data_IF_779441595505
#
_entry.id   IF_779441595505
#
_cell.length_a   1.000
_cell.length_b   1.000
_cell.length_c   1.000
_cell.angle_alpha   90.00
_cell.angle_beta   90.00
_cell.angle_gamma   90.00
#
_symmetry.space_group_name_H-M   'P 1'
#
loop_
_entity.id
_entity.type
_entity.pdbx_description
1 polymer ?
#
# COMPACT_ATOMS: atom_id res chain seq x y z
N UNK A 1 -10.53 136.34 115.53
CA UNK A 1 -10.75 135.02 116.04
C UNK A 1 -12.27 134.74 115.31
N UNK A 2 -11.80 134.10 114.20
CA UNK A 2 -12.63 133.17 113.76
C UNK A 2 -12.31 132.73 112.20
N UNK A 3 -11.41 132.46 111.89
CA UNK A 3 -10.85 132.47 110.61
C UNK A 3 -10.09 130.62 110.48
N UNK A 4 -9.48 130.45 111.73
CA UNK A 4 -9.42 128.57 111.75
C UNK A 4 -9.85 127.66 112.07
N UNK A 5 -11.30 127.53 112.04
CA UNK A 5 -12.00 126.46 112.05
C UNK A 5 -12.31 125.83 110.67
N UNK A 6 -12.24 126.41 109.09
CA UNK A 6 -12.31 125.98 107.95
C UNK A 6 -11.51 125.23 107.02
N UNK A 7 -10.34 124.63 108.01
CA UNK A 7 -9.47 123.78 107.53
C UNK A 7 -9.58 122.32 108.00
N UNK A 8 -10.49 121.96 108.57
CA UNK A 8 -10.52 120.73 108.86
C UNK A 8 -11.44 119.58 108.17
N UNK A 9 -12.32 119.86 107.77
CA UNK A 9 -13.39 119.61 106.82
C UNK A 9 -12.92 118.81 105.68
N UNK A 10 -11.97 119.27 105.19
CA UNK A 10 -11.79 119.04 103.48
C UNK A 10 -10.87 117.43 103.08
N UNK A 11 -9.81 117.25 104.88
CA UNK A 11 -9.24 116.03 104.35
C UNK A 11 -10.14 114.68 104.56
N UNK A 12 -10.85 114.29 104.74
CA UNK A 12 -11.30 112.88 104.75
C UNK A 12 -12.31 112.47 103.70
N UNK A 13 -12.94 113.24 102.87
CA UNK A 13 -13.80 113.48 101.68
C UNK A 13 -12.85 112.60 100.24
N UNK A 14 -11.48 112.84 100.54
CA UNK A 14 -10.47 112.54 99.48
C UNK A 14 -10.40 111.20 99.48
N UNK A 15 -10.30 110.18 100.47
CA UNK A 15 -9.75 108.87 99.82
C UNK A 15 -10.40 107.87 99.49
N UNK A 16 -12.09 108.22 99.20
CA UNK A 16 -12.94 107.49 98.77
C UNK A 16 -13.40 107.36 97.14
N UNK A 17 -13.25 108.61 96.70
CA UNK A 17 -13.42 108.64 95.25
C UNK A 17 -12.22 108.50 94.57
N UNK A 18 -10.76 108.48 95.02
CA UNK A 18 -9.37 107.85 94.23
C UNK A 18 -9.99 106.24 93.99
N UNK A 19 -10.81 105.58 94.58
CA UNK A 19 -11.10 103.79 94.04
C UNK A 19 -11.92 103.58 93.16
N UNK A 20 -12.90 104.70 92.70
CA UNK A 20 -14.27 104.64 91.68
C UNK A 20 -13.65 104.99 90.71
N UNK A 21 -12.49 106.14 90.45
CA UNK A 21 -11.90 107.09 89.67
C UNK A 21 -10.79 105.82 88.70
N UNK A 22 -10.18 105.10 89.06
CA UNK A 22 -9.31 104.62 88.45
C UNK A 22 -10.15 103.01 88.15
N UNK A 23 -11.02 102.86 87.65
CA UNK A 23 -11.50 101.63 86.91
C UNK A 23 -12.53 102.44 86.02
N UNK A 24 -13.14 103.63 85.97
CA UNK A 24 -13.62 104.75 84.73
C UNK A 24 -12.67 105.10 83.75
N UNK A 25 -11.64 105.54 84.12
CA UNK A 25 -10.86 105.75 83.49
C UNK A 25 -9.88 104.91 82.53
N UNK A 26 -9.31 103.67 82.89
CA UNK A 26 -9.10 102.82 81.93
C UNK A 26 -10.16 102.39 80.56
N UNK A 27 -11.08 102.63 80.79
CA UNK A 27 -12.24 102.39 79.48
C UNK A 27 -12.29 103.79 78.86
N UNK A 28 -11.72 104.70 79.47
CA UNK A 28 -11.94 106.27 78.54
C UNK A 28 -10.32 106.17 77.33
N UNK A 29 -9.04 105.56 78.04
CA UNK A 29 -7.74 105.88 77.35
C UNK A 29 -8.19 104.86 76.09
N UNK A 30 -8.97 103.39 76.29
CA UNK A 30 -9.05 102.97 75.04
C UNK A 30 -10.01 103.48 74.06
N UNK A 31 -10.84 104.30 74.05
CA UNK A 31 -11.28 105.23 72.65
C UNK A 31 -10.56 105.95 72.22
N UNK A 32 -9.37 106.59 72.90
CA UNK A 32 -8.30 107.65 72.09
C UNK A 32 -8.12 107.17 70.62
N UNK A 33 -8.51 105.80 69.97
CA UNK A 33 -7.51 105.69 68.35
C UNK A 33 -8.60 106.10 67.80
N UNK A 34 -9.99 106.62 68.47
CA UNK A 34 -11.52 106.92 67.43
C UNK A 34 -11.47 108.10 67.31
N UNK A 35 -10.54 109.21 68.45
CA UNK A 35 -10.54 110.30 68.34
C UNK A 35 -9.64 111.07 67.62
N UNK A 36 -10.26 111.11 66.30
CA UNK A 36 -9.80 111.98 65.36
C UNK A 36 -10.18 111.59 63.77
N UNK A 37 -10.52 110.07 63.80
CA UNK A 37 -11.49 109.88 62.34
C UNK A 37 -12.78 110.51 61.82
N UNK A 38 -12.52 111.23 60.71
CA UNK A 38 -13.76 111.97 60.34
C UNK A 38 -14.99 111.43 59.77
N UNK A 39 -16.12 111.63 59.36
CA UNK A 39 -16.86 111.02 58.51
C UNK A 39 -16.32 111.30 56.58
N UNK A 40 -16.47 110.00 56.58
CA UNK A 40 -16.27 109.25 55.01
C UNK A 40 -17.55 109.35 54.52
N UNK A 41 -18.43 110.51 53.20
CA UNK A 41 -19.29 110.30 53.19
C UNK A 41 -19.68 109.48 51.55
N UNK A 42 -18.47 108.48 51.65
CA UNK A 42 -18.71 108.03 50.02
C UNK A 42 -19.65 107.02 50.16
N UNK A 43 -20.48 106.84 49.18
CA UNK A 43 -21.62 105.76 49.17
C UNK A 43 -22.66 106.08 49.58
N UNK A 44 -22.90 107.75 50.63
CA UNK A 44 -24.24 107.78 51.24
C UNK A 44 -24.92 108.57 49.85
N UNK A 45 -26.40 108.60 50.36
CA UNK A 45 -28.09 109.10 49.35
C UNK A 45 -27.25 110.11 48.87
N UNK A 46 -26.75 111.36 49.56
CA UNK A 46 -26.72 113.30 48.98
C UNK A 46 -25.17 112.52 48.29
N UNK A 47 -24.15 112.15 48.51
CA UNK A 47 -23.28 111.83 47.62
C UNK A 47 -23.38 111.27 46.34
N UNK A 48 -24.46 110.11 46.12
CA UNK A 48 -24.71 109.29 45.10
C UNK A 48 -25.88 110.77 44.22
N UNK A 49 -26.44 111.57 44.86
CA UNK A 49 -27.36 112.61 44.43
C UNK A 49 -26.37 113.69 43.90
N UNK A 50 -25.53 113.98 44.88
CA UNK A 50 -23.94 115.09 44.14
C UNK A 50 -23.25 114.50 42.95
N UNK A 51 -23.39 113.26 43.08
CA UNK A 51 -22.43 112.52 41.85
C UNK A 51 -23.42 112.66 40.74
N UNK A 52 -24.38 111.98 41.10
CA UNK A 52 -25.46 112.28 39.45
C UNK A 52 -26.22 113.60 39.10
N UNK A 53 -25.57 115.17 39.87
CA UNK A 53 -25.48 116.18 39.76
C UNK A 53 -24.71 116.65 39.40
N UNK A 54 -23.39 116.07 39.38
CA UNK A 54 -21.90 116.01 39.07
C UNK A 54 -22.14 115.85 37.58
N UNK A 55 -22.49 114.60 37.25
CA UNK A 55 -22.76 113.69 35.87
C UNK A 55 -24.13 114.67 34.97
N UNK A 56 -24.80 114.91 35.41
CA UNK A 56 -25.78 116.15 34.58
C UNK A 56 -25.22 117.67 34.13
N UNK A 57 -24.71 117.79 35.45
CA UNK A 57 -24.01 119.45 35.38
C UNK A 57 -21.96 119.06 34.08
N UNK A 58 -21.73 117.74 33.81
CA UNK A 58 -20.74 118.10 33.24
C UNK A 58 -21.17 117.90 31.50
N UNK A 59 -20.06 118.90 31.02
CA UNK A 59 -20.69 119.41 29.46
C UNK A 59 -19.86 118.16 29.19
N UNK A 60 -19.05 117.41 29.34
CA UNK A 60 -18.20 116.24 29.04
C UNK A 60 -19.65 115.08 28.32
N UNK A 61 -20.21 114.49 29.11
CA UNK A 61 -21.16 113.45 29.34
C UNK A 61 -22.85 114.46 28.09
N UNK A 62 -22.60 115.80 28.10
CA UNK A 62 -23.97 116.00 27.20
C UNK A 62 -23.59 116.44 26.08
N UNK A 63 -22.43 116.70 25.34
CA UNK A 63 -21.99 116.83 23.96
C UNK A 63 -20.92 115.89 23.54
N UNK A 64 -22.11 114.26 23.51
CA UNK A 64 -21.78 113.50 22.67
C UNK A 64 -22.54 113.37 21.32
N UNK A 65 -21.36 112.22 20.44
CA UNK A 65 -21.53 112.68 19.17
C UNK A 65 -23.01 111.47 19.05
N UNK A 66 -23.57 111.91 18.10
CA UNK A 66 -24.85 111.28 18.06
C UNK A 66 -24.88 109.26 18.07
N UNK A 67 -23.57 109.14 17.34
CA UNK A 67 -23.07 107.45 17.44
C UNK A 67 -22.85 106.38 18.68
N UNK A 68 -23.00 107.74 19.67
CA UNK A 68 -22.98 107.10 21.05
C UNK A 68 -24.26 106.75 21.69
N UNK A 69 -25.45 106.98 21.17
CA UNK A 69 -26.39 106.65 21.92
C UNK A 69 -27.20 104.85 21.06
N UNK A 70 -27.33 104.73 21.84
CA UNK A 70 -28.10 102.94 21.33
C UNK A 70 -29.78 102.92 21.62
N UNK A 71 -30.37 103.35 20.45
CA UNK A 71 -31.77 103.38 19.87
C UNK A 71 -32.46 101.75 20.11
N UNK A 72 -33.25 101.57 21.14
CA UNK A 72 -33.79 100.48 21.26
C UNK A 72 -34.73 100.29 21.50
N UNK A 73 -36.37 99.83 20.50
CA UNK A 73 -37.15 99.53 20.57
C UNK A 73 -37.84 99.07 21.31
N UNK A 74 -38.29 99.43 22.10
CA UNK A 74 -39.44 98.35 23.52
C UNK A 74 -39.93 97.69 22.92
N UNK A 75 -39.83 96.11 23.73
CA UNK A 75 -40.57 94.98 23.20
C UNK A 75 -41.90 95.29 22.85
N UNK A 76 -42.45 96.04 23.77
CA UNK A 76 -43.87 96.58 23.86
C UNK A 76 -44.44 97.56 22.82
N UNK A 77 -43.73 97.75 22.08
CA UNK A 77 -43.93 98.69 20.48
C UNK A 77 -45.08 98.00 19.52
N UNK A 78 -46.25 98.83 19.43
CA UNK A 78 -47.48 98.15 18.71
C UNK A 78 -47.07 97.24 17.78
N UNK A 79 -46.35 97.52 17.00
CA UNK A 79 -45.93 96.60 15.52
C UNK A 79 -45.60 95.26 15.72
N UNK A 80 -45.12 94.78 17.03
CA UNK A 80 -44.53 93.40 17.82
C UNK A 80 -45.58 93.14 18.38
N UNK A 81 -46.70 93.73 19.27
CA UNK A 81 -47.89 93.46 19.74
C UNK A 81 -49.05 92.62 18.75
N UNK A 82 -48.64 93.14 17.47
CA UNK A 82 -49.76 93.42 16.07
C UNK A 82 -48.90 91.98 15.20
N UNK A 83 -47.82 91.87 15.01
CA UNK A 83 -47.06 90.43 15.15
C UNK A 83 -47.08 89.31 15.40
N UNK A 84 -47.27 89.76 16.71
CA UNK A 84 -47.46 88.06 18.12
C UNK A 84 -48.96 87.75 17.35
N UNK A 85 -49.59 88.62 17.72
CA UNK A 85 -51.28 88.17 17.35
C UNK A 85 -51.84 87.68 16.03
N UNK A 86 -51.24 88.31 14.73
CA UNK A 86 -51.15 87.93 13.45
C UNK A 86 -50.74 86.21 13.63
N UNK A 87 -49.27 85.81 14.00
CA UNK A 87 -48.75 84.88 14.22
C UNK A 87 -49.58 83.75 15.10
N UNK A 88 -50.36 84.25 15.83
CA UNK A 88 -51.24 83.31 16.93
C UNK A 88 -52.40 83.07 15.84
N UNK A 89 -52.89 84.14 15.00
CA UNK A 89 -54.41 83.83 14.16
C UNK A 89 -53.83 83.03 13.37
N UNK A 90 -52.83 82.71 11.92
CA UNK A 90 -52.34 82.38 11.13
C UNK A 90 -51.77 80.37 11.75
N UNK A 91 -51.86 80.43 12.83
CA UNK A 91 -51.13 79.13 13.20
C UNK A 91 -52.46 78.09 13.31
N UNK A 92 -52.07 77.41 11.91
CA UNK A 92 -53.04 75.95 11.93
C UNK A 92 -53.57 75.00 13.01
N UNK A 93 -52.20 74.51 13.89
CA UNK A 93 -52.12 73.78 14.79
C UNK A 93 -53.11 74.36 16.13
N UNK A 94 -53.45 76.25 16.43
CA UNK A 94 -54.70 76.08 17.48
C UNK A 94 -55.40 76.34 16.50
N UNK A 95 -56.31 76.33 15.82
CA UNK A 95 -57.35 76.17 14.22
C UNK A 95 -58.06 74.50 14.67
N UNK A 96 -57.28 73.35 14.68
CA UNK A 96 -56.92 72.22 14.77
C UNK A 96 -57.35 71.48 16.16
N UNK A 97 -56.79 72.64 17.55
CA UNK A 97 -56.40 71.79 18.62
C UNK A 97 -57.55 71.54 19.00
N UNK A 98 -58.60 72.60 19.27
CA UNK A 98 -60.02 72.07 19.82
C UNK A 98 -60.68 70.68 19.29
N UNK A 99 -60.70 70.79 18.00
CA UNK A 99 -61.31 69.55 16.94
C UNK A 99 -60.46 68.49 17.52
N UNK A 100 -59.19 68.40 17.60
CA UNK A 100 -58.13 67.08 18.07
C UNK A 100 -58.53 67.02 19.03
N UNK A 101 -58.96 67.69 20.42
CA UNK A 101 -59.06 67.34 21.97
C UNK A 101 -60.49 66.59 21.71
N UNK A 102 -61.32 67.07 21.02
CA UNK A 102 -62.75 66.27 20.79
C UNK A 102 -62.85 65.03 20.25
N UNK A 103 -61.95 64.37 19.40
CA UNK A 103 -61.85 63.69 19.25
C UNK A 103 -60.99 62.80 20.44
N UNK A 104 -60.40 62.87 21.20
CA UNK A 104 -59.90 62.16 22.11
C UNK A 104 -60.92 61.88 23.19
N UNK A 105 -61.98 62.58 23.39
CA UNK A 105 -63.05 62.61 24.55
C UNK A 105 -64.22 61.72 24.54
N UNK A 106 -64.24 60.57 23.42
CA UNK A 106 -65.09 60.09 22.72
C UNK A 106 -65.10 58.88 23.87
N UNK A 107 -65.82 58.38 24.88
CA UNK A 107 -65.75 57.31 25.51
C UNK A 107 -66.23 56.11 24.93
N UNK A 108 -65.24 55.10 24.50
CA UNK A 108 -65.62 53.95 23.72
C UNK A 108 -65.72 52.76 24.42
N UNK A 109 -65.94 52.01 24.96
CA UNK A 109 -66.31 50.95 26.23
C UNK A 109 -65.07 50.10 25.73
N UNK A 110 -63.85 50.25 26.36
CA UNK A 110 -62.68 49.30 26.04
C UNK A 110 -62.89 47.64 25.22
N UNK A 111 -63.69 47.51 25.71
CA UNK A 111 -64.18 45.80 25.89
C UNK A 111 -65.31 45.11 24.35
N UNK A 112 -65.48 46.49 23.74
CA UNK A 112 -65.98 46.41 22.45
C UNK A 112 -65.32 45.11 21.74
N UNK A 113 -66.46 44.13 20.72
CA UNK A 113 -65.39 42.95 20.39
C UNK A 113 -64.80 43.17 19.03
N UNK A 114 -65.30 44.85 18.67
CA UNK A 114 -64.25 45.36 17.76
C UNK A 114 -62.91 45.90 17.48
N UNK A 115 -63.14 46.24 18.73
CA UNK A 115 -62.02 47.17 20.00
C UNK A 115 -60.88 45.65 20.17
N UNK A 116 -61.54 44.95 20.97
CA UNK A 116 -60.84 43.55 21.08
C UNK A 116 -60.09 43.07 19.65
N UNK A 117 -61.03 43.02 18.72
CA UNK A 117 -60.70 42.18 17.30
C UNK A 117 -59.58 42.82 16.82
N UNK A 118 -60.24 44.33 16.73
CA UNK A 118 -58.37 45.29 16.03
C UNK A 118 -57.28 45.12 16.83
N UNK A 119 -57.29 44.94 18.33
CA UNK A 119 -56.44 44.89 19.33
C UNK A 119 -55.50 43.68 18.86
N UNK A 120 -56.14 42.76 18.97
CA UNK A 120 -55.91 41.09 18.83
C UNK A 120 -55.37 40.94 17.47
N UNK A 121 -55.60 42.12 16.24
CA UNK A 121 -54.94 41.76 14.76
C UNK A 121 -54.23 42.41 14.69
N UNK A 122 -53.89 43.65 15.29
CA UNK A 122 -52.73 44.60 15.69
C UNK A 122 -51.74 44.21 15.94
N UNK A 123 -51.68 43.28 17.29
CA UNK A 123 -50.67 41.96 17.68
C UNK A 123 -50.46 41.23 16.96
N UNK A 124 -51.17 40.63 15.74
CA UNK A 124 -51.04 39.74 15.09
C UNK A 124 -50.44 40.06 14.09
N UNK A 125 -50.47 40.65 12.86
CA UNK A 125 -50.18 41.91 12.57
C UNK A 125 -48.79 42.55 12.72
N UNK A 126 -48.15 42.61 14.00
CA UNK A 126 -47.19 43.66 14.45
C UNK A 126 -45.88 43.07 14.14
N UNK A 127 -45.35 43.69 13.28
CA UNK A 127 -43.74 43.42 12.73
C UNK A 127 -42.72 43.00 13.79
N UNK A 128 -42.78 43.82 14.86
CA UNK A 128 -42.02 43.37 15.96
C UNK A 128 -42.24 42.25 16.59
N UNK A 129 -43.44 41.48 16.80
CA UNK A 129 -43.62 40.51 17.46
C UNK A 129 -43.21 39.36 16.52
N UNK A 130 -43.62 39.76 15.56
CA UNK A 130 -43.00 38.27 14.50
C UNK A 130 -41.46 38.16 14.24
N UNK A 131 -40.94 39.16 13.99
CA UNK A 131 -39.67 39.09 14.44
C UNK A 131 -38.74 39.30 16.14
N UNK A 132 -39.49 38.99 16.77
CA UNK A 132 -39.04 38.58 18.43
C UNK A 132 -38.53 37.70 18.22
N UNK A 133 -38.73 36.41 18.12
CA UNK A 133 -38.17 35.24 18.47
C UNK A 133 -36.63 35.43 17.93
N UNK A 134 -36.77 35.81 16.25
CA UNK A 134 -35.67 35.66 15.57
C UNK A 134 -34.43 36.59 15.96
N UNK A 135 -35.25 37.99 16.50
CA UNK A 135 -34.06 39.07 17.09
C UNK A 135 -33.43 38.74 18.26
N UNK A 136 -34.07 37.80 19.30
CA UNK A 136 -34.08 37.17 20.61
C UNK A 136 -33.06 36.03 20.12
N UNK A 137 -33.33 35.31 19.21
CA UNK A 137 -32.39 34.34 19.06
C UNK A 137 -30.75 34.57 18.27
N UNK A 138 -30.98 36.24 17.52
CA UNK A 138 -29.52 36.71 17.07
C UNK A 138 -28.84 37.44 18.50
N UNK A 139 -29.77 38.11 19.64
CA UNK A 139 -29.20 38.24 20.76
C UNK A 139 -28.46 37.33 21.60
N UNK A 140 -29.15 36.29 21.58
CA UNK A 140 -28.81 35.28 22.11
C UNK A 140 -26.91 35.06 22.28
N UNK A 141 -26.92 35.23 20.81
CA UNK A 141 -26.00 34.90 20.10
C UNK A 141 -25.28 33.11 19.67
N UNK A 142 -23.97 32.89 19.27
CA UNK A 142 -24.05 31.26 18.90
C UNK A 142 -22.45 30.99 19.96
N UNK A 143 -22.40 29.93 20.76
CA UNK A 143 -21.12 29.44 21.38
C UNK A 143 -20.57 28.82 19.87
N UNK A 144 -19.43 29.71 19.10
CA UNK A 144 -18.86 29.15 17.92
C UNK A 144 -17.62 28.87 18.90
N UNK A 145 -17.31 26.81 18.84
CA UNK A 145 -16.14 26.41 19.11
C UNK A 145 -14.98 27.01 18.27
N UNK A 146 -13.60 26.74 19.00
CA UNK A 146 -12.64 27.54 18.41
C UNK A 146 -11.70 26.50 17.14
N UNK A 147 -12.95 25.83 16.48
CA UNK A 147 -12.71 24.79 15.61
C UNK A 147 -13.23 25.33 14.32
N UNK A 148 -14.11 25.96 14.94
CA UNK A 148 -15.13 26.67 13.82
C UNK A 148 -14.44 27.44 12.23
N UNK A 149 -14.76 27.02 11.51
CA UNK A 149 -14.51 27.33 10.33
C UNK A 149 -14.25 28.96 9.51
N UNK A 150 -14.96 29.72 10.26
CA UNK A 150 -15.03 30.93 10.48
C UNK A 150 -13.55 31.42 11.36
N UNK A 151 -12.96 31.16 12.19
CA UNK A 151 -11.84 30.98 13.15
C UNK A 151 -10.89 30.43 12.91
N UNK A 152 -10.78 29.39 12.21
CA UNK A 152 -9.93 28.96 11.48
C UNK A 152 -9.53 29.91 10.34
N UNK A 153 -10.04 29.85 9.87
CA UNK A 153 -9.67 30.92 8.70
C UNK A 153 -9.30 31.95 9.12
N UNK A 154 -9.72 32.40 9.93
CA UNK A 154 -9.44 33.98 10.35
C UNK A 154 -7.76 33.79 11.05
N UNK A 155 -7.36 32.50 11.90
CA UNK A 155 -6.08 31.75 12.18
C UNK A 155 -5.85 32.17 11.04
N UNK A 156 -5.18 30.93 10.27
CA UNK A 156 -4.87 30.74 9.13
C UNK A 156 -4.65 32.48 8.02
N UNK A 157 -5.57 33.21 7.55
CA UNK A 157 -5.22 34.66 7.11
C UNK A 157 -4.45 35.22 8.49
N UNK A 158 -4.47 35.34 9.73
CA UNK A 158 -3.85 36.25 10.59
C UNK A 158 -1.96 35.75 10.36
N UNK A 159 -2.00 33.74 10.25
CA UNK A 159 -0.45 33.50 10.25
C UNK A 159 -0.06 33.74 8.24
N UNK A 160 -0.74 33.61 7.66
CA UNK A 160 -0.14 34.10 6.34
C UNK A 160 0.11 35.47 6.37
N UNK A 161 -0.67 36.99 6.65
CA UNK A 161 -0.38 37.99 6.89
C UNK A 161 1.11 38.32 7.72
N UNK A 162 1.11 37.36 8.91
CA UNK A 162 2.64 37.90 9.89
C UNK A 162 3.97 37.55 9.14
N UNK A 163 4.82 38.49 9.39
CA UNK A 163 6.05 38.73 8.83
C UNK A 163 6.78 38.20 9.73
N UNK A 164 6.33 37.60 10.97
CA UNK A 164 7.41 36.73 11.95
C UNK A 164 6.97 35.24 10.84
N UNK A 165 6.18 34.68 10.97
CA UNK A 165 6.00 33.17 10.32
C UNK A 165 6.62 33.37 8.50
N UNK A 166 6.24 34.55 8.38
CA UNK A 166 6.99 34.19 7.19
C UNK A 166 8.87 33.97 7.23
N UNK A 167 9.22 34.93 7.76
CA UNK A 167 10.36 35.46 8.05
C UNK A 167 10.82 33.61 8.84
N UNK A 168 10.05 33.39 9.54
CA UNK A 168 10.65 31.82 10.18
C UNK A 168 11.02 30.91 9.15
N UNK A 169 9.76 30.66 8.26
CA UNK A 169 9.52 30.01 7.20
C UNK A 169 10.51 29.75 6.02
N UNK A 170 10.94 31.47 5.56
CA UNK A 170 11.88 31.71 4.86
C UNK A 170 13.38 31.00 5.46
N UNK A 171 13.69 31.04 6.59
CA UNK A 171 15.28 31.12 7.38
C UNK A 171 15.14 30.21 7.27
N UNK A 172 13.93 28.96 7.88
CA UNK A 172 13.97 27.49 7.70
C UNK A 172 14.00 26.75 6.25
N UNK A 173 13.58 26.92 5.35
CA UNK A 173 13.85 27.10 3.81
C UNK A 173 14.91 27.71 3.08
N UNK A 174 16.00 28.18 4.00
CA UNK A 174 17.15 28.53 3.66
C UNK A 174 17.90 27.69 3.34
N UNK A 175 18.79 27.12 2.78
CA UNK A 175 19.36 26.31 2.44
C UNK A 175 19.48 24.80 2.54
N UNK A 176 17.76 24.42 2.54
CA UNK A 176 17.30 23.83 1.82
C UNK A 176 17.48 23.45 -0.19
N UNK A 177 18.43 22.81 -0.18
CA UNK A 177 18.95 22.20 -1.58
C UNK A 177 17.29 21.75 -2.11
N UNK A 178 16.44 21.69 -2.85
CA UNK A 178 15.72 20.59 -3.38
C UNK A 178 16.53 20.00 -4.01
N UNK A 179 17.37 18.91 -3.21
CA UNK A 179 18.29 17.84 -4.01
C UNK A 179 17.13 16.52 -3.88
N UNK A 180 17.09 15.90 -5.23
CA UNK A 180 16.73 14.22 -5.25
C UNK A 180 17.56 13.80 -4.96
N UNK A 181 17.02 12.46 -3.72
CA UNK A 181 18.00 11.56 -3.55
C UNK A 181 18.88 10.87 -4.35
N UNK A 182 17.58 10.37 -5.47
CA UNK A 182 18.32 10.03 -6.54
C UNK A 182 17.40 10.46 -7.57
N UNK A 183 18.21 10.51 -9.39
CA UNK A 183 17.74 11.28 -10.22
C UNK A 183 16.38 10.72 -11.10
N UNK A 184 15.87 9.43 -10.89
CA UNK A 184 14.47 9.50 -10.91
C UNK A 184 13.37 10.00 -9.92
N UNK A 185 13.72 10.52 -9.00
CA UNK A 185 12.65 11.30 -8.36
C UNK A 185 12.25 12.28 -9.02
N UNK A 186 12.87 13.07 -10.23
CA UNK A 186 12.45 14.55 -10.47
C UNK A 186 12.02 13.93 -11.93
N UNK A 187 10.82 13.84 -12.09
CA UNK A 187 10.06 13.90 -13.71
C UNK A 187 11.17 14.37 -14.87
N UNK A 188 11.56 15.40 -14.44
CA UNK A 188 12.08 16.74 -15.36
C UNK A 188 13.11 16.09 -15.47
N UNK A 189 14.17 15.55 -14.63
CA UNK A 189 15.90 14.78 -14.56
C UNK A 189 15.19 13.71 -15.70
N UNK A 190 14.52 12.63 -15.34
CA UNK A 190 14.06 11.68 -15.84
C UNK A 190 13.74 11.90 -17.46
N UNK A 191 13.20 12.98 -17.49
CA UNK A 191 12.85 13.11 -19.20
C UNK A 191 14.29 13.49 -19.74
N UNK A 192 14.86 14.73 -19.24
CA UNK A 192 16.32 14.98 -20.06
C UNK A 192 17.04 13.15 -20.19
N UNK A 193 16.96 12.82 -18.93
CA UNK A 193 17.65 11.15 -19.15
C UNK A 193 17.62 10.68 -20.83
N UNK A 194 16.18 10.46 -20.64
CA UNK A 194 15.42 9.74 -21.97
C UNK A 194 15.98 10.27 -23.30
N UNK A 195 15.89 11.97 -22.70
CA UNK A 195 15.93 12.65 -24.67
C UNK A 195 17.18 12.49 -24.69
N UNK A 196 18.00 12.40 -24.33
CA UNK A 196 19.92 12.17 -24.60
C UNK A 196 20.22 10.40 -24.20
N UNK A 197 19.32 9.60 -24.17
CA UNK A 197 19.36 8.36 -24.67
C UNK A 197 18.71 8.24 -26.06
N UNK A 198 17.65 8.84 -26.67
CA UNK A 198 17.75 9.18 -27.73
C UNK A 198 18.27 10.01 -28.71
N UNK A 199 18.81 10.96 -28.42
CA UNK A 199 20.03 11.65 -28.88
C UNK A 199 21.29 10.98 -28.94
N UNK A 200 21.53 9.82 -28.43
CA UNK A 200 22.72 9.15 -28.21
C UNK A 200 22.47 8.36 -29.84
N UNK A 201 23.82 8.56 -30.99
CA UNK A 201 24.13 7.99 -31.54
C UNK A 201 24.59 6.33 -31.15
N UNK A 202 25.78 5.98 -30.08
CA UNK A 202 25.58 4.79 -29.71
C UNK A 202 24.62 3.95 -29.70
N UNK A 203 23.14 5.09 -28.66
CA UNK A 203 22.40 3.79 -28.26
C UNK A 203 21.38 3.54 -29.86
N UNK A 204 21.48 4.38 -30.29
CA UNK A 204 20.93 4.27 -31.72
C UNK A 204 21.74 3.38 -32.87
N UNK A 205 22.92 3.06 -32.33
CA UNK A 205 23.75 2.39 -33.89
C UNK A 205 23.82 0.78 -32.63
N UNK A 206 23.21 0.93 -31.46
CA UNK A 206 22.89 -0.19 -31.12
C UNK A 206 21.88 -0.88 -31.32
N UNK A 207 21.02 -0.07 -31.32
CA UNK A 207 19.52 -0.53 -31.70
C UNK A 207 19.19 -1.05 -33.18
N UNK A 208 19.79 -0.47 -34.13
CA UNK A 208 20.41 -0.34 -35.39
C UNK A 208 20.78 -1.56 -35.90
N UNK A 209 22.01 -2.02 -35.39
CA UNK A 209 22.67 -3.36 -35.49
C UNK A 209 22.14 -4.90 -34.74
N UNK A 210 20.75 -4.49 -33.81
CA UNK A 210 20.03 -5.88 -33.25
C UNK A 210 18.96 -5.40 -34.53
N UNK A 211 18.48 -5.20 -34.89
CA UNK A 211 17.46 -5.06 -36.17
C UNK A 211 18.06 -5.29 -37.49
N UNK A 212 18.97 -4.76 -37.52
CA UNK A 212 19.89 -5.46 -39.39
C UNK A 212 19.50 -6.33 -39.43
N UNK A 213 19.76 -7.29 -38.85
CA UNK A 213 19.21 -8.92 -39.01
C UNK A 213 18.22 -9.47 -38.58
N UNK A 214 17.31 -8.94 -38.19
CA UNK A 214 15.75 -9.11 -38.22
C UNK A 214 14.60 -8.40 -39.43
N UNK A 215 14.82 -9.37 -40.30
CA UNK A 215 14.29 -9.34 -41.74
C UNK A 215 13.44 -10.18 -42.00
N UNK A 216 11.50 -9.80 -41.72
CA UNK A 216 10.71 -10.63 -41.94
C UNK A 216 10.17 -11.05 -43.05
N UNK A 217 10.70 -12.29 -43.88
CA UNK A 217 10.34 -12.04 -45.70
C UNK A 217 8.95 -12.89 -45.51
N UNK A 218 8.00 -11.93 -45.78
CA UNK A 218 6.71 -12.09 -46.09
C UNK A 218 6.49 -13.74 -46.57
N UNK A 219 5.42 -14.46 -46.17
CA UNK A 219 5.30 -16.24 -46.58
C UNK A 219 4.67 -16.04 -48.04
N UNK A 220 3.72 -14.74 -48.28
CA UNK A 220 2.91 -14.81 -49.79
C UNK A 220 4.58 -14.35 -51.23
N UNK A 221 5.57 -13.78 -50.57
CA UNK A 221 6.03 -13.13 -51.65
C UNK A 221 6.23 -14.40 -52.96
N UNK A 222 6.56 -13.80 -53.80
CA UNK A 222 5.71 -14.40 -55.51
C UNK A 222 7.03 -15.39 -55.42
N UNK A 223 8.61 -15.18 -55.19
CA UNK A 223 9.66 -15.85 -54.84
C UNK A 223 9.49 -17.30 -54.22
N UNK A 224 8.98 -16.85 -53.01
CA UNK A 224 9.10 -17.90 -51.66
C UNK A 224 7.61 -19.33 -53.00
N UNK A 225 6.40 -18.64 -53.25
CA UNK A 225 5.39 -19.41 -53.33
C UNK A 225 6.17 -20.36 -54.99
N UNK A 226 6.90 -18.99 -55.78
CA UNK A 226 7.30 -20.05 -56.85
C UNK A 226 7.98 -21.27 -56.39
N UNK A 227 9.34 -20.51 -55.76
CA UNK A 227 10.22 -21.93 -55.19
C UNK A 227 9.33 -23.09 -54.52
N UNK A 228 8.04 -22.89 -53.54
CA UNK A 228 7.46 -24.37 -53.13
C UNK A 228 6.79 -24.63 -54.16
N UNK A 229 6.40 -24.09 -55.02
CA UNK A 229 5.48 -25.07 -56.31
C UNK A 229 6.32 -25.17 -57.09
N UNK A 230 7.70 -25.00 -57.38
CA UNK A 230 8.95 -26.12 -57.93
C UNK A 230 9.19 -27.06 -56.72
N UNK A 231 9.14 -26.71 -55.82
CA UNK A 231 9.81 -28.20 -54.86
C UNK A 231 8.30 -28.95 -54.37
N UNK A 232 7.43 -28.40 -54.75
CA UNK A 232 5.91 -29.72 -55.35
C UNK A 232 6.33 -30.45 -56.52
N UNK A 233 6.46 -29.55 -57.58
CA UNK A 233 6.49 -30.06 -58.51
C UNK A 233 7.84 -31.18 -59.23
N UNK A 234 8.95 -30.73 -58.15
CA UNK A 234 10.03 -31.74 -58.16
C UNK A 234 10.15 -32.86 -57.52
N UNK A 235 9.06 -32.78 -56.49
CA UNK A 235 9.19 -33.86 -55.90
C UNK A 235 7.94 -34.85 -56.05
N UNK A 236 8.58 -35.84 -56.18
CA UNK A 236 7.75 -37.32 -56.81
C UNK A 236 6.81 -37.72 -55.79
N UNK A 237 6.92 -37.19 -54.58
CA UNK A 237 5.81 -38.03 -53.25
C UNK A 237 4.80 -38.11 -53.28
N UNK A 238 3.89 -36.93 -54.18
CA UNK A 238 2.50 -36.66 -54.36
C UNK A 238 2.50 -37.79 -55.52
N UNK A 239 3.06 -38.37 -56.21
CA UNK A 239 3.12 -38.90 -58.01
C UNK A 239 3.40 -40.21 -57.43
N UNK A 240 4.36 -40.78 -56.28
CA UNK A 240 4.13 -42.23 -55.99
C UNK A 240 3.51 -42.13 -55.01
N UNK A 241 2.03 -42.52 -55.23
CA UNK A 241 1.20 -44.02 -54.03
C UNK A 241 1.83 -45.15 -54.47
N UNK A 242 2.30 -45.40 -53.36
CA UNK A 242 2.70 -46.84 -53.09
C UNK A 242 1.29 -47.86 -52.98
N UNK A 243 1.23 -48.43 -54.34
CA UNK A 243 0.01 -49.35 -53.76
C UNK A 243 0.26 -50.35 -53.38
N UNK A 244 -0.70 -50.48 -51.86
CA UNK A 244 -0.61 -51.16 -50.83
C UNK A 244 0.54 -51.26 -50.23
N UNK A 245 0.66 -50.18 -48.78
CA UNK A 245 0.28 -50.59 -47.39
C UNK A 245 0.06 -51.50 -47.77
N UNK A 246 0.65 -53.01 -47.67
CA UNK A 246 -0.23 -54.07 -46.73
C UNK A 246 -0.10 -54.14 -45.18
N UNK A 247 -1.31 -53.12 -44.81
CA UNK A 247 -1.27 -53.43 -43.03
C UNK A 247 -1.47 -54.76 -42.95
N UNK A 248 -0.54 -55.31 -42.56
CA UNK A 248 -0.95 -56.66 -41.97
C UNK A 248 -1.80 -57.15 -40.92
N UNK A 249 -2.73 -57.33 -40.87
CA UNK A 249 -3.14 -57.09 -39.52
C UNK A 249 -3.03 -57.96 -38.66
N UNK A 250 -2.93 -57.46 -37.39
CA UNK A 250 -2.29 -58.53 -36.47
C UNK A 250 -2.26 -59.94 -35.93
N UNK A 251 -3.81 -60.66 -36.27
CA UNK A 251 -4.12 -61.78 -36.44
C UNK A 251 -3.73 -62.20 -37.60
N UNK A 252 -2.78 -61.91 -38.87
CA UNK A 252 -2.90 -62.54 -39.47
C UNK A 252 -1.82 -63.78 -39.88
N UNK A 253 -1.83 -64.75 -40.29
CA UNK A 253 -0.40 -65.59 -39.61
C UNK A 253 0.88 -65.36 -39.57
N UNK A 254 1.73 -64.58 -40.81
CA UNK A 254 2.97 -64.41 -41.21
C UNK A 254 2.80 -63.42 -40.03
N UNK A 255 2.35 -62.65 -39.48
CA UNK A 255 2.49 -61.56 -38.38
C UNK A 255 2.56 -62.11 -37.11
N UNK A 256 2.13 -63.19 -37.07
CA UNK A 256 1.66 -63.88 -35.49
C UNK A 256 3.00 -64.31 -35.39
N UNK A 257 3.44 -65.21 -36.71
CA UNK A 257 5.02 -66.27 -36.83
C UNK A 257 5.88 -65.40 -36.74
N UNK A 258 6.23 -64.22 -36.98
CA UNK A 258 6.90 -63.22 -37.32
C UNK A 258 6.97 -63.18 -35.35
N UNK A 259 5.65 -62.39 -35.00
CA UNK A 259 5.91 -62.32 -33.53
C UNK A 259 6.57 -63.21 -32.82
N UNK A 260 5.89 -64.14 -32.82
CA UNK A 260 6.33 -65.61 -32.18
C UNK A 260 8.02 -65.76 -32.40
N UNK A 261 8.90 -65.80 -33.52
CA UNK A 261 10.22 -65.90 -33.70
C UNK A 261 10.86 -64.22 -33.13
N UNK A 262 10.52 -63.16 -33.28
CA UNK A 262 10.80 -62.22 -32.32
C UNK A 262 10.65 -62.00 -30.65
N UNK A 263 9.64 -62.75 -29.86
CA UNK A 263 9.08 -63.34 -28.78
C UNK A 263 10.30 -64.29 -27.84
N UNK A 264 10.70 -65.25 -28.94
CA UNK A 264 11.84 -66.34 -28.61
C UNK A 264 12.63 -65.50 -28.87
N UNK A 265 13.21 -64.68 -29.65
CA UNK A 265 14.61 -64.28 -29.53
C UNK A 265 15.13 -63.15 -28.83
N UNK A 266 13.70 -62.67 -28.07
CA UNK A 266 13.59 -61.22 -27.33
C UNK A 266 14.36 -61.82 -26.46
N UNK A 267 15.77 -61.04 -25.55
CA UNK A 267 16.22 -61.06 -24.15
C UNK A 267 15.28 -60.25 -22.85
N UNK A 268 14.58 -59.52 -23.69
CA UNK A 268 13.44 -58.84 -22.79
C UNK A 268 12.28 -59.77 -22.00
N UNK A 269 11.74 -60.14 -23.05
CA UNK A 269 10.17 -61.53 -22.87
C UNK A 269 10.75 -62.18 -21.84
N UNK A 270 12.78 -63.04 -22.15
CA UNK A 270 13.28 -63.82 -21.58
C UNK A 270 13.59 -63.41 -20.14
N UNK A 271 13.88 -62.46 -19.50
CA UNK A 271 14.44 -62.00 -18.75
C UNK A 271 12.71 -61.71 -18.02
N UNK A 272 11.16 -60.88 -18.41
CA UNK A 272 10.63 -60.77 -17.60
C UNK A 272 10.34 -62.26 -17.07
N UNK A 273 10.29 -63.18 -18.23
CA UNK A 273 10.43 -64.61 -17.59
C UNK A 273 10.82 -64.97 -16.50
N UNK A 274 12.33 -64.46 -16.05
CA UNK A 274 12.88 -64.49 -14.76
C UNK A 274 12.46 -63.21 -13.80
N UNK A 275 11.73 -62.71 -14.02
CA UNK A 275 11.13 -61.49 -13.21
C UNK A 275 10.14 -61.90 -11.48
N UNK A 276 10.10 -63.46 -11.53
CA UNK A 276 9.12 -64.06 -10.54
C UNK A 276 10.46 -64.71 -9.56
N UNK A 277 11.26 -64.64 -10.37
CA UNK A 277 12.67 -64.56 -8.81
C UNK A 277 13.47 -64.17 -8.76
N UNK A 278 13.20 -62.62 -9.72
CA UNK A 278 13.46 -61.29 -9.10
C UNK A 278 13.02 -61.01 -7.28
N UNK A 279 13.84 -61.24 -6.21
CA UNK A 279 13.58 -60.65 -5.14
C UNK A 279 13.48 -62.18 -4.18
N UNK A 280 13.45 -63.12 -5.16
CA UNK A 280 13.87 -64.38 -4.20
C UNK A 280 15.12 -64.61 -3.71
N UNK A 281 15.15 -64.49 -2.49
CA UNK A 281 17.12 -64.44 -2.20
C UNK A 281 17.22 -65.78 -1.97
N UNK A 282 18.82 -66.27 -2.05
CA UNK A 282 19.29 -67.29 -2.04
C UNK A 282 19.52 -67.90 -0.93
N UNK A 283 18.99 -69.42 -1.25
CA UNK A 283 19.53 -70.07 0.22
C UNK A 283 20.28 -70.69 -0.47
N UNK A 284 21.75 -70.92 0.54
CA UNK A 284 22.71 -71.62 0.28
C UNK A 284 22.59 -73.35 0.32
N UNK A 285 21.13 -73.72 1.14
CA UNK A 285 21.03 -74.92 1.50
C UNK A 285 21.24 -75.87 0.33
N UNK A 286 22.65 -76.90 0.79
CA UNK A 286 22.60 -77.98 -0.59
C UNK A 286 23.83 -77.43 -1.36
N UNK A 287 24.52 -75.84 -1.38
CA UNK A 287 25.43 -75.72 -2.42
C UNK A 287 26.85 -76.16 -1.82
N UNK A 288 27.43 -76.67 -2.98
CA UNK A 288 28.89 -77.85 -2.51
C UNK A 288 29.38 -76.51 -1.09
N UNK A 289 29.31 -75.30 -1.19
CA UNK A 289 30.18 -74.88 0.29
C UNK A 289 29.24 -75.28 1.44
N UNK A 290 28.01 -75.09 1.42
CA UNK A 290 27.14 -74.86 2.65
C UNK A 290 27.59 -77.30 2.92
N UNK A 291 27.53 -77.65 1.99
CA UNK A 291 28.32 -79.07 2.08
C UNK A 291 29.74 -79.34 2.20
N UNK A 292 30.30 -78.87 1.85
CA UNK A 292 31.40 -78.28 2.54
C UNK A 292 31.77 -77.97 3.96
N UNK A 293 30.88 -77.31 4.76
CA UNK A 293 30.86 -76.74 5.73
C UNK A 293 29.93 -77.06 6.77
N UNK A 294 29.22 -78.13 5.98
CA UNK A 294 28.23 -79.18 6.64
C UNK A 294 29.32 -80.70 7.01
N UNK A 295 30.56 -81.11 6.29
CA UNK A 295 31.02 -81.87 6.03
C UNK A 295 32.33 -81.90 7.08
N UNK A 296 33.08 -80.36 6.94
CA UNK A 296 34.12 -79.66 7.49
C UNK A 296 33.50 -80.00 9.39
N UNK A 297 32.70 -79.52 9.71
CA UNK A 297 31.92 -79.55 11.31
C UNK A 297 31.26 -80.91 11.59
N UNK A 298 30.79 -81.97 10.30
CA UNK A 298 30.81 -83.38 10.72
C UNK A 298 32.20 -83.80 10.95
N UNK A 299 33.42 -83.37 10.29
CA UNK A 299 34.48 -84.01 10.91
C UNK A 299 35.45 -83.25 12.24
N UNK A 300 34.96 -82.35 12.45
CA UNK A 300 35.47 -81.36 13.90
C UNK A 300 34.34 -82.28 15.14
N UNK A 301 33.47 -82.39 14.42
CA UNK A 301 32.51 -83.14 15.63
C UNK A 301 33.27 -84.43 16.32
N UNK A 302 33.58 -83.70 17.77
CA UNK A 302 33.69 -85.51 18.60
C UNK A 302 33.06 -86.60 18.91
N UNK A 303 31.52 -85.99 18.89
CA UNK A 303 30.66 -87.43 19.15
C UNK A 303 30.79 -88.34 17.30
N UNK A 304 30.73 -87.62 16.25
CA UNK A 304 30.99 -88.94 15.17
C UNK A 304 32.10 -89.53 15.40
N UNK A 305 33.39 -88.59 15.94
CA UNK A 305 34.81 -89.19 15.56
C UNK A 305 34.65 -90.83 16.89
N UNK A 306 34.29 -90.20 18.27
CA UNK A 306 34.50 -91.59 19.58
C UNK A 306 32.98 -92.31 19.11
N UNK A 307 33.38 -93.26 17.95
CA UNK A 307 32.28 -94.37 17.87
C UNK A 307 32.46 -95.75 18.54
N UNK A 308 31.38 -96.33 18.95
CA UNK A 308 32.17 -97.55 19.51
C UNK A 308 32.22 -98.63 18.28
N UNK A 309 32.99 -100.00 18.21
CA UNK A 309 33.42 -100.55 16.71
C UNK A 309 32.21 -101.26 16.59
N UNK A 310 31.10 -101.89 17.55
CA UNK A 310 30.28 -102.68 17.00
C UNK A 310 29.07 -101.99 15.88
N UNK A 311 29.51 -100.36 15.75
CA UNK A 311 28.49 -99.82 14.58
C UNK A 311 29.05 -100.09 12.75
N UNK A 312 30.15 -100.35 12.73
CA UNK A 312 30.95 -100.82 11.20
C UNK A 312 30.61 -101.83 10.99
N UNK A 313 29.82 -102.18 9.59
CA UNK A 313 30.08 -103.50 8.74
C UNK A 313 31.32 -103.62 8.00
N UNK A 314 31.64 -104.90 8.04
CA UNK A 314 33.06 -104.73 7.05
C UNK A 314 32.32 -105.78 5.77
N UNK A 315 32.72 -105.12 4.48
CA UNK A 315 32.81 -105.87 3.27
C UNK A 315 33.56 -106.10 2.22
N UNK A 316 33.11 -107.40 2.03
CA UNK A 316 34.39 -107.81 1.16
C UNK A 316 34.46 -106.59 -0.19
N UNK A 317 35.72 -106.48 -0.73
CA UNK A 317 35.91 -105.95 -1.77
C UNK A 317 35.17 -106.72 -3.10
N UNK A 318 34.65 -105.89 -3.86
CA UNK A 318 34.04 -106.63 -5.54
C UNK A 318 35.36 -106.99 -6.47
N UNK A 319 36.02 -106.19 -6.17
CA UNK A 319 37.46 -106.32 -7.21
C UNK A 319 38.66 -107.42 -6.21
N UNK A 320 38.59 -107.90 -5.58
CA UNK A 320 39.62 -108.79 -5.04
C UNK A 320 40.07 -109.80 -5.88
N UNK A 321 41.28 -109.71 -5.79
CA UNK A 321 42.55 -110.58 -6.74
C UNK A 321 41.75 -112.03 -7.01
N UNK A 322 41.01 -112.37 -6.12
CA UNK A 322 40.25 -113.90 -6.22
C UNK A 322 39.13 -113.86 -6.90
N UNK A 323 38.68 -112.42 -6.74
CA UNK A 323 37.15 -113.00 -7.73
C UNK A 323 38.03 -112.32 -9.05
N UNK A 324 38.47 -111.35 -9.56
CA UNK A 324 39.07 -110.98 -11.13
C UNK A 324 39.59 -112.17 -11.32
N UNK A 325 40.26 -113.01 -10.81
CA UNK A 325 41.39 -114.44 -11.44
C UNK A 325 39.23 -115.86 -11.97
N UNK A 326 38.71 -115.38 -10.84
CA UNK A 326 37.41 -116.09 -11.08
C UNK A 326 37.25 -115.76 -12.67
N UNK A 327 36.71 -114.56 -12.58
CA UNK A 327 35.97 -114.02 -13.91
C UNK A 327 37.03 -114.33 -14.96
N UNK A 328 38.25 -114.33 -14.88
CA UNK A 328 39.06 -114.84 -16.34
C UNK A 328 39.20 -115.98 -16.83
N UNK A 329 38.87 -116.81 -15.45
CA UNK A 329 39.13 -118.00 -15.83
C UNK A 329 38.02 -118.44 -16.47
N UNK A 330 36.81 -118.23 -16.29
CA UNK A 330 35.06 -118.13 -17.19
C UNK A 330 35.51 -117.59 -17.94
N UNK A 331 36.10 -116.79 -18.58
CA UNK A 331 36.55 -116.28 -20.06
C UNK A 331 36.88 -117.36 -20.79
N UNK A 332 37.90 -117.87 -20.34
CA UNK A 332 38.53 -118.56 -20.76
C UNK A 332 38.78 -120.01 -21.31
N UNK A 333 37.64 -120.21 -20.30
CA UNK A 333 37.15 -121.50 -20.73
C UNK A 333 35.70 -121.67 -21.41
N UNK A 334 35.25 -120.90 -22.47
CA UNK A 334 33.90 -120.13 -22.92
C UNK A 334 34.14 -120.98 -24.44
N UNK A 335 33.89 -122.14 -25.04
CA UNK A 335 34.24 -122.36 -26.01
C UNK A 335 33.38 -121.63 -27.32
N UNK A 336 32.35 -120.84 -26.81
CA UNK A 336 31.87 -120.08 -27.58
C UNK A 336 32.51 -118.83 -28.50
N UNK A 337 33.29 -118.26 -27.50
CA UNK A 337 34.59 -116.71 -27.66
C UNK A 337 35.45 -117.74 -28.65
N UNK A 338 35.73 -118.75 -28.26
CA UNK A 338 36.90 -119.66 -28.76
C UNK A 338 36.61 -119.97 -30.80
N UNK A 339 35.01 -120.24 -30.71
CA UNK A 339 34.83 -120.55 -31.94
C UNK A 339 34.66 -119.39 -32.87
N UNK A 340 34.14 -118.04 -32.08
CA UNK A 340 33.90 -116.60 -32.40
C UNK A 340 35.31 -116.19 -33.33
N UNK A 341 36.35 -116.57 -32.32
CA UNK A 341 37.75 -116.09 -32.90
C UNK A 341 38.37 -116.66 -33.86
N UNK A 342 38.27 -118.13 -33.93
CA UNK A 342 38.43 -118.72 -35.05
C UNK A 342 38.09 -118.83 -36.36
N UNK A 343 36.43 -118.15 -36.55
CA UNK A 343 36.14 -117.78 -37.87
C UNK A 343 36.30 -116.89 -38.35
N UNK A 344 37.06 -116.05 -37.47
CA UNK A 344 37.44 -114.46 -37.48
C UNK A 344 39.03 -114.43 -38.42
N UNK A 345 39.73 -115.55 -37.78
CA UNK A 345 40.96 -115.80 -38.39
C UNK A 345 41.31 -116.62 -39.86
N UNK A 346 39.58 -117.05 -40.27
CA UNK A 346 39.57 -117.68 -41.26
C UNK A 346 39.50 -117.13 -42.66
N UNK A 347 38.75 -115.88 -42.16
CA UNK A 347 38.66 -114.36 -43.30
C UNK A 347 39.63 -114.15 -43.81
N UNK A 348 40.75 -114.33 -42.93
CA UNK A 348 42.07 -113.38 -43.61
C UNK A 348 43.01 -114.42 -44.51
N UNK A 349 42.58 -114.44 -45.62
CA UNK A 349 43.80 -115.46 -46.74
C UNK A 349 43.55 -114.51 -47.89
N UNK A 350 44.85 -114.04 -47.45
CA UNK A 350 45.91 -113.16 -48.91
C UNK A 350 45.89 -114.44 -49.65
N UNK A 351 45.33 -114.08 -50.97
CA UNK A 351 45.98 -114.47 -52.63
C UNK A 351 45.96 -113.68 -52.97
N UNK A 352 47.51 -114.03 -53.62
CA UNK A 352 48.07 -112.93 -55.03
C UNK A 352 47.31 -113.11 -56.25
N UNK A 353 47.12 -111.84 -56.82
CA UNK A 353 46.37 -112.28 -57.86
C UNK A 353 47.24 -112.50 -59.44
N UNK A 354 48.60 -112.66 -59.42
CA UNK A 354 50.01 -113.48 -60.39
C UNK A 354 50.30 -114.38 -60.13
N UNK A 355 49.43 -115.10 -59.32
CA UNK A 355 50.11 -116.68 -59.92
C UNK A 355 49.68 -117.42 -61.44
N UNK A 356 50.66 -117.93 -61.66
CA UNK A 356 50.79 -118.55 -63.12
C UNK A 356 49.70 -119.17 -63.40
N UNK A 357 48.91 -120.50 -62.71
CA UNK A 357 48.09 -121.07 -62.44
C UNK A 357 46.26 -120.00 -63.39
N UNK A 358 46.45 -119.01 -62.24
CA UNK A 358 45.49 -118.01 -62.71
C UNK A 358 45.63 -116.68 -63.82
N UNK A 359 46.89 -116.72 -64.22
CA UNK A 359 47.35 -115.74 -65.26
C UNK A 359 47.32 -117.31 -67.11
N UNK A 360 47.58 -118.39 -66.71
CA UNK A 360 47.16 -119.39 -67.75
C UNK A 360 45.60 -119.81 -67.61
N UNK A 361 44.75 -119.30 -66.50
CA UNK A 361 43.44 -119.56 -66.70
C UNK A 361 42.68 -118.43 -67.74
N UNK A 362 43.32 -117.01 -67.73
CA UNK A 362 42.61 -116.30 -68.09
C UNK A 362 43.38 -116.25 -69.53
N UNK A 363 44.51 -116.65 -70.14
CA UNK A 363 44.73 -116.73 -71.35
C UNK A 363 44.21 -117.76 -71.94
N UNK A 364 44.01 -119.12 -71.40
CA UNK A 364 43.21 -120.20 -71.96
C UNK A 364 41.59 -119.37 -72.16
N UNK A 365 41.23 -118.87 -71.47
CA UNK A 365 39.67 -118.24 -71.13
C UNK A 365 39.53 -117.18 -72.65
N UNK A 366 40.63 -116.49 -72.69
CA UNK A 366 40.56 -115.54 -74.04
C UNK A 366 41.21 -116.69 -75.47
N UNK A 367 42.13 -118.03 -75.01
CA UNK A 367 42.01 -118.73 -76.39
C UNK A 367 40.96 -119.36 -76.65
N UNK A 368 40.09 -119.72 -75.25
CA UNK A 368 38.60 -120.18 -76.41
C UNK A 368 37.25 -119.33 -76.48
N UNK A 369 37.76 -118.12 -76.91
CA UNK A 369 36.82 -116.91 -76.95
C UNK A 369 37.06 -117.35 -79.16
N UNK A 370 38.53 -116.97 -78.89
CA UNK A 370 38.86 -116.63 -80.63
C UNK A 370 38.66 -118.31 -81.41
N UNK A 371 38.82 -119.48 -80.90
CA UNK A 371 38.27 -120.48 -81.67
C UNK A 371 37.15 -120.82 -82.29
N UNK A 372 35.92 -119.57 -81.14
CA UNK A 372 34.68 -119.45 -81.82
C UNK A 372 34.50 -118.57 -82.94
N UNK A 373 35.85 -117.56 -83.12
CA UNK A 373 35.39 -116.40 -84.19
C UNK A 373 36.07 -117.53 -85.49
N UNK A 374 37.00 -118.05 -85.78
CA UNK A 374 37.69 -118.86 -87.11
C UNK A 374 36.82 -120.00 -87.45
N UNK A 375 36.06 -120.72 -86.94
CA UNK A 375 34.71 -121.92 -87.06
C UNK A 375 33.83 -121.24 -87.97
N UNK A 376 33.69 -119.96 -88.03
CA UNK A 376 32.47 -119.46 -88.49
C UNK A 376 32.57 -118.95 -90.20
N UNK A 377 34.03 -119.23 -90.67
CA UNK A 377 34.49 -118.93 -92.26
C UNK A 377 34.79 -119.98 -92.92
N UNK A 378 34.26 -121.28 -92.74
CA UNK A 378 34.71 -122.25 -94.10
C UNK A 378 33.53 -122.56 -93.70
N UNK A 379 32.32 -122.38 -94.77
CA UNK A 379 32.53 -123.44 -95.88
C UNK A 379 30.29 -124.30 -95.18
N UNK A 380 29.57 -123.43 -95.64
CA UNK A 380 28.27 -123.56 -96.47
C UNK A 380 28.36 -122.62 -97.92
N UNK A 381 28.27 -122.95 -98.96
CA UNK A 381 27.55 -122.17 -100.19
C UNK A 381 26.95 -120.74 -99.77
#
# INVERSE_FOLDING_TARGET
MNDDFKRCSSFLASKCVYKVFLFQNLYKEDLDWIRGMGWIPVGSLENQKCKRAAEILSEHLYRQPPHTFKFTTPADAPEFVIAKQNAQQLNSKLYTEAWDNDKKTIHIMPDTPEIILARLNSVQMSDKLYKKGWNEAKHAGYDMRLDAIPIKVAKASRDIASDYKYKQAYEKEKGHHIGFRNIKDDPKLVWSMHVAKMQSDREYKKGFMKSKTKFNIPADMMEIVQAKKCQELVNDFNYKTRLHTWTCLPDSNDVMQARHAYNLQSDQLYKEDLDWIRGMGWIPAGSLDDQKCKRASEILSEKQYRQPPYNFKFTTLPDGPDLIQAKLNAQNMNKRLYTEAWDNDKKKIHVMLDTPEILQAKLNAVQTSDVSLSLRTFGSK
#
